data_IF_237350819380
#
_entry.id   IF_237350819380
#
_cell.length_a   1.000
_cell.length_b   1.000
_cell.length_c   1.000
_cell.angle_alpha   90.00
_cell.angle_beta   90.00
_cell.angle_gamma   90.00
#
_symmetry.space_group_name_H-M   'P 1'
#
loop_
_entity.id
_entity.type
_entity.pdbx_description
1 polymer ?
2 water ?
#
# COMPACT_ATOMS: atom_id res chain seq x y z
N UNK A 30 14.78 -14.19 -5.87
CA UNK A 30 13.94 -12.95 -5.76
C UNK A 30 12.77 -13.00 -6.74
N UNK A 31 11.61 -12.49 -6.31
CA UNK A 31 10.38 -12.43 -7.15
C UNK A 31 10.49 -11.25 -8.12
N UNK A 32 10.72 -10.05 -7.61
CA UNK A 32 10.73 -8.80 -8.40
C UNK A 32 11.90 -7.94 -7.95
N UNK A 33 12.21 -6.95 -8.76
CA UNK A 33 13.19 -5.88 -8.45
C UNK A 33 12.38 -4.59 -8.33
N UNK A 34 12.31 -4.04 -7.13
CA UNK A 34 11.76 -2.69 -6.89
C UNK A 34 12.94 -1.74 -7.04
N UNK A 35 12.78 -0.73 -7.87
CA UNK A 35 13.83 0.28 -8.15
C UNK A 35 13.27 1.65 -7.81
N UNK A 36 13.98 2.40 -6.98
CA UNK A 36 13.62 3.79 -6.59
C UNK A 36 14.64 4.74 -7.20
N UNK A 37 14.17 5.62 -8.08
CA UNK A 37 15.01 6.66 -8.72
C UNK A 37 15.14 7.84 -7.77
N UNK A 38 16.35 8.07 -7.24
CA UNK A 38 16.69 9.30 -6.47
C UNK A 38 15.63 9.57 -5.41
N UNK A 39 15.30 8.58 -4.54
CA UNK A 39 14.27 8.77 -3.51
C UNK A 39 14.66 9.87 -2.51
N UNK A 40 13.66 10.58 -2.00
CA UNK A 40 13.79 11.88 -1.29
C UNK A 40 13.68 11.69 0.23
N UNK A 41 12.78 10.81 0.69
CA UNK A 41 12.22 10.80 2.08
C UNK A 41 12.58 9.48 2.77
N UNK A 42 13.45 9.51 3.79
CA UNK A 42 14.05 8.31 4.43
C UNK A 42 12.98 7.34 4.93
N UNK A 43 11.93 7.79 5.65
CA UNK A 43 10.89 6.87 6.16
C UNK A 43 10.22 6.05 5.04
N UNK A 44 9.94 6.64 3.88
CA UNK A 44 9.35 5.87 2.76
C UNK A 44 10.26 4.71 2.38
N UNK A 45 11.57 4.97 2.29
CA UNK A 45 12.57 3.96 1.86
C UNK A 45 12.64 2.89 2.94
N UNK A 46 12.62 3.30 4.22
CA UNK A 46 12.53 2.36 5.35
C UNK A 46 11.34 1.44 5.20
N UNK A 47 10.16 1.99 4.92
CA UNK A 47 8.92 1.17 4.76
C UNK A 47 9.08 0.22 3.58
N UNK A 48 9.72 0.67 2.49
CA UNK A 48 9.82 -0.13 1.23
C UNK A 48 10.82 -1.28 1.47
N UNK A 49 11.87 -1.04 2.25
CA UNK A 49 12.85 -2.10 2.59
C UNK A 49 12.08 -3.23 3.29
N UNK A 50 11.26 -2.89 4.31
CA UNK A 50 10.48 -3.89 5.08
C UNK A 50 9.51 -4.60 4.12
N UNK A 51 8.78 -3.84 3.28
CA UNK A 51 7.84 -4.39 2.27
C UNK A 51 8.51 -5.43 1.36
N UNK A 52 9.77 -5.19 0.98
CA UNK A 52 10.55 -6.07 0.07
C UNK A 52 10.87 -7.40 0.76
N UNK A 53 11.16 -7.37 2.06
CA UNK A 53 11.28 -8.59 2.90
C UNK A 53 9.95 -9.34 2.91
N UNK A 54 8.82 -8.65 2.95
CA UNK A 54 7.46 -9.26 3.00
C UNK A 54 7.07 -9.93 1.68
N UNK A 55 7.47 -9.42 0.51
CA UNK A 55 6.99 -9.98 -0.78
C UNK A 55 8.11 -10.72 -1.51
N UNK A 56 9.32 -10.75 -0.93
CA UNK A 56 10.46 -11.57 -1.37
C UNK A 56 11.22 -10.93 -2.50
N UNK A 57 11.27 -9.58 -2.51
CA UNK A 57 11.78 -8.74 -3.61
C UNK A 57 13.12 -8.11 -3.22
N UNK A 58 13.88 -7.67 -4.21
CA UNK A 58 15.15 -6.92 -4.04
C UNK A 58 14.83 -5.45 -4.24
N UNK A 59 15.35 -4.58 -3.38
CA UNK A 59 15.25 -3.12 -3.53
C UNK A 59 16.55 -2.61 -4.17
N UNK A 60 16.41 -1.72 -5.16
CA UNK A 60 17.48 -0.98 -5.87
C UNK A 60 17.28 0.50 -5.63
N UNK A 61 18.25 1.14 -4.99
CA UNK A 61 18.29 2.59 -4.75
C UNK A 61 19.26 3.21 -5.76
N UNK A 62 18.74 4.11 -6.59
CA UNK A 62 19.52 4.81 -7.64
C UNK A 62 19.87 6.20 -7.11
N UNK A 63 21.16 6.41 -6.84
CA UNK A 63 21.73 7.65 -6.28
C UNK A 63 21.66 8.75 -7.35
N UNK A 64 21.71 10.04 -6.97
CA UNK A 64 21.82 10.45 -5.57
C UNK A 64 20.54 10.22 -4.75
N UNK A 65 20.68 9.79 -3.49
CA UNK A 65 19.60 9.70 -2.47
C UNK A 65 19.42 11.07 -1.83
N UNK A 66 18.23 11.37 -1.30
CA UNK A 66 17.90 12.67 -0.65
C UNK A 66 18.01 12.58 0.87
N UNK A 67 18.77 11.61 1.38
CA UNK A 67 18.99 11.32 2.82
C UNK A 67 20.20 10.40 2.95
N UNK A 68 20.77 10.21 4.14
CA UNK A 68 22.02 9.41 4.35
C UNK A 68 21.67 7.92 4.46
N UNK A 69 22.57 7.04 4.01
CA UNK A 69 22.44 5.56 4.13
C UNK A 69 23.58 5.04 5.00
N UNK A 80 16.76 -4.31 11.07
CA UNK A 80 17.47 -5.60 11.06
C UNK A 80 18.51 -5.57 9.93
N UNK A 81 19.71 -6.12 10.15
CA UNK A 81 20.80 -6.23 9.14
C UNK A 81 20.39 -7.16 7.99
N UNK A 82 19.57 -8.17 8.29
CA UNK A 82 19.05 -9.16 7.31
C UNK A 82 18.19 -8.46 6.26
N UNK A 83 17.56 -7.34 6.63
CA UNK A 83 16.70 -6.49 5.76
C UNK A 83 17.57 -5.67 4.81
N UNK A 84 18.87 -5.49 5.10
CA UNK A 84 19.82 -4.67 4.30
C UNK A 84 20.54 -5.54 3.25
N UNK A 85 20.50 -6.86 3.38
CA UNK A 85 21.02 -7.83 2.38
C UNK A 85 20.11 -7.84 1.15
N UNK A 86 18.96 -7.19 1.22
CA UNK A 86 17.98 -7.09 0.09
C UNK A 86 18.10 -5.73 -0.60
N UNK A 87 19.05 -4.87 -0.21
CA UNK A 87 19.19 -3.51 -0.82
C UNK A 87 20.49 -3.44 -1.61
N UNK A 88 20.38 -2.97 -2.85
CA UNK A 88 21.52 -2.64 -3.75
C UNK A 88 21.47 -1.14 -4.05
N UNK A 89 22.55 -0.43 -3.80
CA UNK A 89 22.75 0.98 -4.19
C UNK A 89 23.44 0.98 -5.57
N UNK A 90 22.99 1.82 -6.49
CA UNK A 90 23.61 2.04 -7.81
C UNK A 90 24.07 3.49 -7.88
N UNK A 91 25.27 3.73 -8.43
CA UNK A 91 25.92 5.06 -8.49
C UNK A 91 25.07 6.02 -9.31
N UNK A 92 24.37 5.55 -10.36
CA UNK A 92 23.52 6.38 -11.25
C UNK A 92 22.62 5.48 -12.11
N UNK A 93 21.76 6.06 -12.95
CA UNK A 93 20.76 5.28 -13.71
C UNK A 93 21.45 4.33 -14.71
N UNK A 94 22.57 4.75 -15.28
CA UNK A 94 23.32 3.97 -16.31
C UNK A 94 23.86 2.70 -15.65
N UNK A 95 24.48 2.82 -14.46
CA UNK A 95 24.94 1.66 -13.65
C UNK A 95 23.76 0.72 -13.39
N UNK A 96 22.61 1.27 -13.02
CA UNK A 96 21.36 0.49 -12.77
C UNK A 96 20.98 -0.31 -14.03
N UNK A 97 20.93 0.35 -15.19
CA UNK A 97 20.54 -0.28 -16.49
C UNK A 97 21.49 -1.45 -16.80
N UNK A 98 22.81 -1.24 -16.67
CA UNK A 98 23.86 -2.28 -16.87
C UNK A 98 23.55 -3.48 -15.97
N UNK A 99 23.36 -3.25 -14.66
CA UNK A 99 23.05 -4.31 -13.67
C UNK A 99 21.73 -5.01 -14.04
N UNK A 100 20.74 -4.32 -14.60
CA UNK A 100 19.41 -4.95 -14.91
C UNK A 100 19.35 -5.44 -16.37
N UNK A 101 20.43 -5.36 -17.14
CA UNK A 101 20.43 -5.64 -18.59
C UNK A 101 19.77 -7.01 -18.85
N UNK A 102 18.72 -7.05 -19.68
CA UNK A 102 17.96 -8.26 -20.04
C UNK A 102 16.63 -8.36 -19.30
N UNK A 103 16.45 -7.63 -18.21
CA UNK A 103 15.20 -7.66 -17.41
C UNK A 103 14.17 -6.72 -18.03
N UNK A 104 12.88 -7.04 -17.88
CA UNK A 104 11.78 -6.16 -18.33
C UNK A 104 11.57 -5.06 -17.28
N UNK A 105 11.59 -3.79 -17.70
CA UNK A 105 11.44 -2.64 -16.77
C UNK A 105 10.06 -2.00 -16.96
N UNK A 106 9.22 -2.11 -15.93
CA UNK A 106 7.91 -1.42 -15.81
C UNK A 106 8.11 -0.10 -15.07
N UNK A 107 7.60 1.00 -15.60
CA UNK A 107 7.68 2.31 -14.95
C UNK A 107 6.28 2.70 -14.49
N UNK A 108 6.20 3.15 -13.25
CA UNK A 108 5.06 3.86 -12.64
C UNK A 108 5.06 5.33 -13.09
N UNK A 109 4.16 5.65 -14.01
CA UNK A 109 3.87 6.99 -14.54
C UNK A 109 2.42 7.04 -15.05
N UNK A 110 1.76 8.18 -14.93
CA UNK A 110 0.41 8.43 -15.50
C UNK A 110 0.52 8.80 -17.00
N UNK A 111 1.71 8.93 -17.58
CA UNK A 111 1.86 9.30 -19.01
C UNK A 111 1.82 8.05 -19.92
N UNK A 112 0.67 7.82 -20.58
CA UNK A 112 0.48 6.77 -21.59
C UNK A 112 0.44 5.39 -20.99
N UNK A 113 -0.03 5.28 -19.74
CA UNK A 113 0.02 4.04 -18.91
C UNK A 113 -1.36 3.40 -18.86
N UNK A 114 -1.40 2.11 -18.54
CA UNK A 114 -2.65 1.40 -18.17
C UNK A 114 -2.72 1.25 -16.66
N UNK A 115 -3.91 0.96 -16.09
CA UNK A 115 -4.01 0.55 -14.69
C UNK A 115 -3.10 -0.66 -14.44
N UNK A 116 -2.37 -0.64 -13.32
CA UNK A 116 -1.36 -1.65 -12.92
C UNK A 116 -1.93 -3.07 -13.08
N UNK A 117 -3.21 -3.29 -12.77
CA UNK A 117 -3.82 -4.65 -12.81
C UNK A 117 -3.98 -5.17 -14.24
N UNK A 118 -3.93 -4.32 -15.27
CA UNK A 118 -4.06 -4.71 -16.71
C UNK A 118 -2.75 -5.23 -17.32
N UNK A 119 -1.59 -4.97 -16.73
CA UNK A 119 -0.31 -5.56 -17.22
C UNK A 119 -0.21 -7.02 -16.79
N UNK A 120 0.48 -7.87 -17.55
CA UNK A 120 0.79 -9.28 -17.20
C UNK A 120 2.20 -9.36 -16.63
N UNK A 121 2.34 -9.49 -15.32
CA UNK A 121 3.67 -9.44 -14.64
C UNK A 121 4.28 -10.84 -14.70
N UNK A 122 5.61 -10.90 -14.55
CA UNK A 122 6.41 -12.13 -14.62
C UNK A 122 7.52 -12.01 -13.59
N UNK A 123 7.98 -13.16 -13.09
CA UNK A 123 9.18 -13.28 -12.21
C UNK A 123 10.33 -12.49 -12.82
N UNK A 124 11.02 -11.70 -12.01
CA UNK A 124 12.27 -10.99 -12.39
C UNK A 124 11.95 -9.64 -13.05
N UNK A 125 10.67 -9.28 -13.22
CA UNK A 125 10.25 -7.91 -13.63
C UNK A 125 10.89 -6.88 -12.71
N UNK A 126 11.25 -5.73 -13.28
CA UNK A 126 11.72 -4.55 -12.52
C UNK A 126 10.56 -3.54 -12.48
N UNK A 127 10.26 -3.02 -11.30
CA UNK A 127 9.19 -2.02 -11.04
C UNK A 127 9.89 -0.73 -10.61
N UNK A 128 9.93 0.23 -11.51
CA UNK A 128 10.69 1.49 -11.35
C UNK A 128 9.74 2.61 -10.95
N UNK A 129 10.09 3.33 -9.87
CA UNK A 129 9.31 4.44 -9.26
C UNK A 129 10.17 5.69 -9.23
N UNK A 130 9.55 6.83 -9.54
CA UNK A 130 10.16 8.15 -9.45
C UNK A 130 10.17 8.63 -8.03
N UNK A 131 10.88 9.74 -7.75
CA UNK A 131 10.86 10.30 -6.42
C UNK A 131 9.48 10.88 -6.05
N UNK A 132 9.33 11.18 -4.78
CA UNK A 132 8.04 11.54 -4.13
C UNK A 132 7.45 12.80 -4.79
N UNK A 133 8.25 13.86 -5.01
CA UNK A 133 7.72 15.21 -5.36
C UNK A 133 7.75 15.51 -6.87
N UNK A 134 8.49 14.76 -7.68
CA UNK A 134 8.76 15.11 -9.11
C UNK A 134 8.29 14.02 -10.09
N UNK A 135 8.36 12.74 -9.73
CA UNK A 135 8.18 11.66 -10.72
C UNK A 135 9.40 11.50 -11.63
N UNK A 136 9.42 10.45 -12.45
CA UNK A 136 10.59 10.07 -13.30
C UNK A 136 10.82 11.15 -14.35
N UNK A 137 12.08 11.48 -14.67
CA UNK A 137 12.36 12.45 -15.74
C UNK A 137 11.84 11.94 -17.10
N UNK A 138 11.52 12.86 -17.99
CA UNK A 138 10.97 12.54 -19.33
C UNK A 138 11.93 11.65 -20.14
N UNK A 139 13.23 11.85 -20.01
CA UNK A 139 14.28 11.06 -20.72
C UNK A 139 14.15 9.58 -20.37
N UNK A 140 13.80 9.26 -19.11
CA UNK A 140 13.64 7.85 -18.65
C UNK A 140 12.28 7.34 -19.13
N UNK A 141 11.21 8.11 -18.89
CA UNK A 141 9.83 7.73 -19.32
C UNK A 141 9.82 7.44 -20.83
N UNK A 142 10.46 8.29 -21.65
CA UNK A 142 10.52 8.16 -23.15
C UNK A 142 11.27 6.88 -23.56
N UNK A 143 12.26 6.42 -22.79
CA UNK A 143 12.98 5.15 -23.06
C UNK A 143 12.10 3.93 -22.71
N UNK A 144 10.99 4.09 -21.99
CA UNK A 144 10.09 2.95 -21.64
C UNK A 144 8.88 2.90 -22.56
N UNK A 145 8.65 1.77 -23.27
CA UNK A 145 7.47 1.61 -24.13
C UNK A 145 6.18 1.77 -23.31
N UNK A 146 5.12 2.28 -23.94
CA UNK A 146 3.81 2.55 -23.28
C UNK A 146 3.22 1.23 -22.72
N UNK A 147 3.45 0.09 -23.37
CA UNK A 147 2.94 -1.24 -22.89
C UNK A 147 3.56 -1.60 -21.53
N UNK A 148 4.69 -0.99 -21.15
CA UNK A 148 5.42 -1.26 -19.87
C UNK A 148 5.22 -0.09 -18.89
N UNK A 149 4.29 0.82 -19.16
CA UNK A 149 3.96 1.94 -18.25
C UNK A 149 2.69 1.59 -17.47
N UNK A 150 2.75 1.79 -16.15
CA UNK A 150 1.64 1.44 -15.26
C UNK A 150 1.31 2.64 -14.36
N UNK A 151 0.04 2.79 -14.03
CA UNK A 151 -0.43 3.78 -13.03
C UNK A 151 -1.39 3.03 -12.11
N UNK A 152 -1.62 3.56 -10.91
CA UNK A 152 -2.68 3.11 -9.97
C UNK A 152 -3.91 3.97 -10.20
N UNK A 153 -5.09 3.40 -10.49
CA UNK A 153 -6.29 4.22 -10.71
C UNK A 153 -6.58 5.14 -9.52
N UNK A 154 -7.29 6.24 -9.77
CA UNK A 154 -7.67 7.22 -8.72
C UNK A 154 -9.10 7.72 -8.96
N UNK A 155 -9.80 8.00 -7.87
CA UNK A 155 -11.10 8.72 -7.84
C UNK A 155 -10.83 10.21 -7.96
N UNK A 156 -11.87 11.06 -8.00
CA UNK A 156 -11.74 12.53 -8.04
C UNK A 156 -11.32 13.03 -6.66
N UNK A 157 -10.03 13.29 -6.50
CA UNK A 157 -9.36 13.71 -5.26
C UNK A 157 -8.00 14.29 -5.71
N UNK A 158 -7.53 15.33 -5.08
CA UNK A 158 -6.32 16.05 -5.55
C UNK A 158 -5.07 15.42 -4.91
N UNK A 159 -5.24 14.57 -3.91
CA UNK A 159 -4.09 14.06 -3.13
C UNK A 159 -3.50 12.83 -3.83
N UNK A 160 -2.17 12.73 -3.82
CA UNK A 160 -1.40 11.56 -4.31
C UNK A 160 -1.29 10.52 -3.19
N UNK A 161 -0.99 9.28 -3.57
CA UNK A 161 -0.65 8.17 -2.63
C UNK A 161 0.76 8.40 -2.10
N UNK A 162 0.98 8.09 -0.83
CA UNK A 162 2.33 7.84 -0.29
C UNK A 162 3.04 6.80 -1.18
N UNK A 163 4.32 7.04 -1.45
CA UNK A 163 5.14 6.22 -2.38
C UNK A 163 5.24 4.78 -1.87
N UNK A 164 5.48 4.56 -0.58
CA UNK A 164 5.55 3.20 0.01
C UNK A 164 4.25 2.43 -0.27
N UNK A 165 3.10 3.09 -0.19
CA UNK A 165 1.77 2.45 -0.39
C UNK A 165 1.62 2.10 -1.86
N UNK A 166 2.09 2.97 -2.75
CA UNK A 166 2.01 2.75 -4.22
C UNK A 166 2.82 1.51 -4.61
N UNK A 167 4.04 1.39 -4.09
CA UNK A 167 4.93 0.21 -4.30
C UNK A 167 4.19 -1.03 -3.78
N UNK A 168 3.63 -0.97 -2.57
CA UNK A 168 2.88 -2.08 -1.95
C UNK A 168 1.77 -2.54 -2.92
N UNK A 169 0.93 -1.62 -3.40
CA UNK A 169 -0.25 -1.97 -4.25
C UNK A 169 0.25 -2.62 -5.54
N UNK A 170 1.27 -2.05 -6.18
CA UNK A 170 1.78 -2.56 -7.49
C UNK A 170 2.51 -3.90 -7.25
N UNK A 171 3.40 -3.99 -6.27
CA UNK A 171 4.20 -5.23 -6.08
C UNK A 171 3.27 -6.38 -5.65
N UNK A 172 2.28 -6.14 -4.77
CA UNK A 172 1.33 -7.19 -4.34
C UNK A 172 0.33 -7.56 -5.46
N UNK A 173 -0.01 -6.65 -6.37
CA UNK A 173 -0.82 -7.03 -7.56
C UNK A 173 0.00 -7.97 -8.45
N UNK A 174 1.25 -7.60 -8.70
CA UNK A 174 2.18 -8.39 -9.54
C UNK A 174 2.36 -9.78 -8.89
N UNK A 175 2.50 -9.81 -7.58
CA UNK A 175 2.73 -11.08 -6.84
C UNK A 175 1.48 -11.96 -6.88
N UNK A 176 0.31 -11.34 -6.81
CA UNK A 176 -0.97 -12.05 -6.89
C UNK A 176 -1.03 -12.78 -8.23
N UNK A 177 -0.62 -12.13 -9.31
CA UNK A 177 -0.64 -12.73 -10.67
C UNK A 177 0.27 -13.95 -10.71
N UNK A 178 1.32 -14.02 -9.88
CA UNK A 178 2.26 -15.18 -9.80
C UNK A 178 1.87 -16.13 -8.66
N UNK A 179 0.61 -16.14 -8.22
CA UNK A 179 0.08 -17.01 -7.14
C UNK A 179 0.86 -16.89 -5.85
N UNK A 180 1.42 -15.72 -5.55
CA UNK A 180 2.20 -15.43 -4.31
C UNK A 180 3.30 -16.49 -4.10
N UNK A 181 3.93 -16.94 -5.17
CA UNK A 181 5.06 -17.90 -5.14
C UNK A 181 6.05 -17.51 -4.03
N UNK A 182 6.41 -18.45 -3.15
CA UNK A 182 7.38 -18.23 -2.06
C UNK A 182 6.76 -17.78 -0.73
N UNK A 183 5.45 -17.48 -0.69
CA UNK A 183 4.73 -17.16 0.57
C UNK A 183 4.55 -18.45 1.37
N UNK A 184 4.44 -18.36 2.70
CA UNK A 184 4.18 -19.53 3.58
C UNK A 184 2.71 -19.94 3.41
N UNK B 30 -18.20 5.86 0.26
CA UNK B 30 -19.26 5.18 -0.59
C UNK B 30 -18.80 3.79 -1.03
N UNK B 31 -17.53 3.59 -1.39
CA UNK B 31 -17.02 2.34 -2.04
C UNK B 31 -16.85 1.24 -0.98
N UNK B 32 -16.02 1.50 0.02
CA UNK B 32 -15.75 0.57 1.14
C UNK B 32 -15.66 1.43 2.41
N UNK B 33 -15.67 0.79 3.57
CA UNK B 33 -15.42 1.43 4.88
C UNK B 33 -14.13 0.82 5.40
N UNK B 34 -13.08 1.65 5.47
CA UNK B 34 -11.79 1.29 6.09
C UNK B 34 -11.92 1.71 7.55
N UNK B 35 -11.75 0.76 8.48
CA UNK B 35 -11.91 0.98 9.92
C UNK B 35 -10.60 0.64 10.60
N UNK B 36 -10.04 1.61 11.34
CA UNK B 36 -8.80 1.42 12.14
C UNK B 36 -9.18 1.35 13.63
N UNK B 37 -8.94 0.21 14.26
CA UNK B 37 -9.16 0.01 15.71
C UNK B 37 -7.98 0.62 16.46
N UNK B 38 -8.21 1.72 17.17
CA UNK B 38 -7.21 2.30 18.12
C UNK B 38 -5.85 2.43 17.47
N UNK B 39 -5.73 3.10 16.30
CA UNK B 39 -4.43 3.24 15.65
C UNK B 39 -3.47 4.13 16.47
N UNK B 40 -2.16 3.84 16.37
CA UNK B 40 -1.09 4.30 17.30
C UNK B 40 -0.29 5.47 16.70
N UNK B 41 -0.01 5.42 15.39
CA UNK B 41 1.09 6.17 14.69
C UNK B 41 0.48 7.12 13.64
N UNK B 42 0.59 8.44 13.84
CA UNK B 42 -0.08 9.49 13.01
C UNK B 42 0.30 9.37 11.52
N UNK B 43 1.58 9.18 11.14
CA UNK B 43 1.95 9.04 9.72
C UNK B 43 1.20 7.90 8.99
N UNK B 44 0.99 6.75 9.63
CA UNK B 44 0.19 5.67 8.99
C UNK B 44 -1.22 6.18 8.66
N UNK B 45 -1.82 6.93 9.58
CA UNK B 45 -3.20 7.41 9.42
C UNK B 45 -3.21 8.45 8.30
N UNK B 46 -2.18 9.31 8.24
CA UNK B 46 -1.97 10.22 7.10
C UNK B 46 -1.97 9.48 5.77
N UNK B 47 -1.21 8.39 5.67
CA UNK B 47 -1.13 7.59 4.43
C UNK B 47 -2.52 7.00 4.10
N UNK B 48 -3.26 6.58 5.11
CA UNK B 48 -4.53 5.85 4.90
C UNK B 48 -5.62 6.84 4.48
N UNK B 49 -5.52 8.10 4.94
CA UNK B 49 -6.45 9.18 4.50
C UNK B 49 -6.27 9.33 2.98
N UNK B 50 -5.03 9.44 2.51
CA UNK B 50 -4.72 9.51 1.04
C UNK B 50 -5.32 8.27 0.35
N UNK B 51 -5.05 7.06 0.86
CA UNK B 51 -5.56 5.80 0.26
C UNK B 51 -7.09 5.86 0.07
N UNK B 52 -7.82 6.34 1.07
CA UNK B 52 -9.32 6.30 1.10
C UNK B 52 -9.86 7.38 0.16
N UNK B 53 -9.23 8.55 0.13
CA UNK B 53 -9.55 9.62 -0.85
C UNK B 53 -9.32 9.07 -2.26
N UNK B 54 -8.27 8.28 -2.46
CA UNK B 54 -7.88 7.78 -3.80
C UNK B 54 -8.79 6.66 -4.28
N UNK B 55 -9.40 5.83 -3.41
CA UNK B 55 -10.25 4.70 -3.90
C UNK B 55 -11.73 4.98 -3.66
N UNK B 56 -12.07 6.11 -3.05
CA UNK B 56 -13.46 6.58 -2.88
C UNK B 56 -14.12 5.94 -1.69
N UNK B 57 -13.35 5.72 -0.63
CA UNK B 57 -13.75 4.99 0.61
C UNK B 57 -13.93 5.97 1.77
N UNK B 58 -14.66 5.52 2.78
CA UNK B 58 -14.82 6.22 4.08
C UNK B 58 -13.82 5.62 5.06
N UNK B 59 -13.10 6.47 5.79
CA UNK B 59 -12.17 6.07 6.86
C UNK B 59 -12.89 6.25 8.20
N UNK B 60 -12.80 5.24 9.08
CA UNK B 60 -13.38 5.18 10.44
C UNK B 60 -12.26 4.96 11.46
N UNK B 61 -12.06 5.94 12.33
CA UNK B 61 -11.05 5.91 13.43
C UNK B 61 -11.81 5.59 14.71
N UNK B 62 -11.51 4.44 15.32
CA UNK B 62 -12.14 3.96 16.56
C UNK B 62 -11.20 4.29 17.72
N UNK B 63 -11.63 5.25 18.55
CA UNK B 63 -10.88 5.76 19.72
C UNK B 63 -10.83 4.67 20.79
N UNK B 64 -9.86 4.75 21.73
CA UNK B 64 -8.85 5.82 21.77
C UNK B 64 -7.82 5.77 20.62
N UNK B 65 -7.46 6.91 20.04
CA UNK B 65 -6.31 7.03 19.09
C UNK B 65 -5.04 7.26 19.88
N UNK B 66 -3.87 6.99 19.29
CA UNK B 66 -2.54 7.20 19.90
C UNK B 66 -1.91 8.54 19.50
N UNK B 67 -2.70 9.47 18.99
CA UNK B 67 -2.26 10.80 18.46
C UNK B 67 -3.53 11.67 18.31
N UNK B 68 -3.36 12.99 18.20
CA UNK B 68 -4.47 13.96 17.97
C UNK B 68 -4.54 14.23 16.46
N UNK B 69 -5.44 15.10 16.02
CA UNK B 69 -5.50 15.61 14.62
C UNK B 69 -5.15 17.10 14.58
N UNK B 70 -4.14 17.47 15.39
CA UNK B 70 -3.51 18.81 15.43
C UNK B 70 -3.35 19.35 14.00
N UNK B 71 -3.64 20.65 13.80
CA UNK B 71 -3.28 21.42 12.58
C UNK B 71 -1.82 21.14 12.21
N UNK B 72 -0.92 21.16 13.21
CA UNK B 72 0.55 20.95 13.06
C UNK B 72 0.85 19.52 12.57
N UNK B 73 -0.04 18.56 12.88
CA UNK B 73 0.13 17.10 12.67
C UNK B 73 -0.22 16.70 11.23
N UNK B 74 -1.32 17.26 10.68
CA UNK B 74 -1.71 17.12 9.25
C UNK B 74 -0.71 17.90 8.38
N UNK B 75 -0.22 19.04 8.87
CA UNK B 75 0.83 19.84 8.21
C UNK B 75 1.98 18.90 7.86
N UNK B 76 2.52 18.17 8.84
CA UNK B 76 3.68 17.23 8.68
C UNK B 76 3.33 16.10 7.70
N UNK B 77 2.03 15.82 7.49
CA UNK B 77 1.53 14.74 6.60
C UNK B 77 1.20 15.29 5.20
N UNK B 78 1.19 16.62 5.04
CA UNK B 78 0.86 17.30 3.77
C UNK B 78 -0.65 17.30 3.52
N UNK B 79 -1.43 17.34 4.60
CA UNK B 79 -2.90 17.22 4.55
C UNK B 79 -3.51 18.45 5.24
N UNK B 80 -4.80 18.65 5.01
CA UNK B 80 -5.60 19.70 5.68
C UNK B 80 -7.00 19.11 5.99
N UNK B 81 -7.88 19.96 6.51
CA UNK B 81 -9.21 19.52 7.01
C UNK B 81 -10.14 19.17 5.85
N UNK B 82 -9.91 19.65 4.62
CA UNK B 82 -10.76 19.28 3.46
C UNK B 82 -10.55 17.80 3.12
N UNK B 83 -9.36 17.27 3.45
CA UNK B 83 -9.00 15.83 3.28
C UNK B 83 -9.73 14.95 4.31
N UNK B 84 -10.31 15.55 5.37
CA UNK B 84 -11.01 14.82 6.46
C UNK B 84 -12.53 14.73 6.21
N UNK B 85 -13.04 15.09 5.03
CA UNK B 85 -14.50 15.06 4.72
C UNK B 85 -14.98 13.62 4.59
N UNK B 86 -14.05 12.65 4.52
CA UNK B 86 -14.31 11.19 4.36
C UNK B 86 -13.91 10.43 5.63
N UNK B 87 -13.66 11.15 6.73
CA UNK B 87 -13.21 10.55 8.02
C UNK B 87 -14.32 10.69 9.06
N UNK B 88 -14.62 9.58 9.75
CA UNK B 88 -15.55 9.50 10.89
C UNK B 88 -14.76 9.01 12.11
N UNK B 89 -14.86 9.75 13.21
CA UNK B 89 -14.32 9.36 14.53
C UNK B 89 -15.45 8.65 15.29
N UNK B 90 -15.18 7.50 15.91
CA UNK B 90 -16.15 6.81 16.79
C UNK B 90 -15.57 6.75 18.21
N UNK B 91 -16.37 7.09 19.22
CA UNK B 91 -15.94 7.21 20.64
C UNK B 91 -15.46 5.85 21.14
N UNK B 92 -16.04 4.74 20.66
CA UNK B 92 -15.62 3.36 21.06
C UNK B 92 -16.16 2.35 20.04
N UNK B 93 -15.82 1.07 20.20
CA UNK B 93 -16.20 0.01 19.24
C UNK B 93 -17.72 -0.19 19.19
N UNK B 94 -18.44 0.02 20.30
CA UNK B 94 -19.91 -0.14 20.38
C UNK B 94 -20.57 0.91 19.47
N UNK B 95 -20.13 2.17 19.55
CA UNK B 95 -20.56 3.29 18.67
C UNK B 95 -20.30 2.88 17.22
N UNK B 96 -19.10 2.34 16.93
CA UNK B 96 -18.71 1.87 15.58
C UNK B 96 -19.71 0.79 15.09
N UNK B 97 -20.02 -0.20 15.91
CA UNK B 97 -20.92 -1.32 15.52
C UNK B 97 -22.32 -0.79 15.21
N UNK B 98 -22.83 0.12 16.03
CA UNK B 98 -24.14 0.81 15.80
C UNK B 98 -24.11 1.50 14.45
N UNK B 99 -23.07 2.30 14.18
CA UNK B 99 -22.89 3.01 12.90
C UNK B 99 -22.80 2.00 11.74
N UNK B 100 -22.18 0.84 11.91
CA UNK B 100 -21.98 -0.14 10.81
C UNK B 100 -23.07 -1.22 10.79
N UNK B 101 -24.14 -1.05 11.58
CA UNK B 101 -25.30 -1.98 11.66
C UNK B 101 -25.66 -2.52 10.27
N UNK B 102 -25.62 -3.86 10.10
CA UNK B 102 -26.06 -4.59 8.90
C UNK B 102 -24.94 -4.83 7.89
N UNK B 103 -23.79 -4.16 8.02
CA UNK B 103 -22.69 -4.22 7.02
C UNK B 103 -21.86 -5.49 7.23
N UNK B 104 -21.25 -5.98 6.16
CA UNK B 104 -20.33 -7.14 6.24
C UNK B 104 -18.96 -6.64 6.74
N UNK B 105 -18.43 -7.24 7.80
CA UNK B 105 -17.14 -6.80 8.43
C UNK B 105 -16.09 -7.88 8.14
N UNK B 106 -15.06 -7.49 7.40
CA UNK B 106 -13.84 -8.28 7.15
C UNK B 106 -12.80 -7.83 8.18
N UNK B 107 -12.14 -8.79 8.83
CA UNK B 107 -11.03 -8.49 9.76
C UNK B 107 -9.72 -8.81 9.04
N UNK B 108 -8.86 -7.80 8.98
CA UNK B 108 -7.50 -7.89 8.38
C UNK B 108 -6.56 -8.20 9.54
N UNK B 109 -6.16 -9.46 9.66
CA UNK B 109 -5.42 -10.00 10.83
C UNK B 109 -4.52 -11.15 10.36
N UNK B 110 -3.36 -11.31 11.00
CA UNK B 110 -2.42 -12.45 10.79
C UNK B 110 -3.07 -13.75 11.32
N UNK B 111 -3.96 -13.66 12.32
CA UNK B 111 -4.81 -14.78 12.83
C UNK B 111 -5.99 -14.99 11.88
N UNK B 112 -5.92 -14.39 10.67
CA UNK B 112 -6.84 -14.61 9.55
C UNK B 112 -6.55 -15.93 8.86
N UNK B 113 -7.51 -16.44 8.10
CA UNK B 113 -7.45 -17.79 7.48
C UNK B 113 -7.03 -17.73 6.02
N UNK B 114 -7.69 -16.90 5.20
CA UNK B 114 -7.51 -16.93 3.73
C UNK B 114 -6.81 -15.66 3.26
N UNK B 115 -6.01 -15.76 2.17
CA UNK B 115 -5.37 -14.58 1.60
C UNK B 115 -6.45 -13.59 1.15
N UNK B 116 -6.19 -12.30 1.32
CA UNK B 116 -7.08 -11.17 0.96
C UNK B 116 -7.69 -11.35 -0.44
N UNK B 117 -6.90 -11.86 -1.40
CA UNK B 117 -7.31 -11.96 -2.82
C UNK B 117 -8.32 -13.10 -3.04
N UNK B 118 -8.52 -14.00 -2.07
CA UNK B 118 -9.48 -15.14 -2.18
C UNK B 118 -10.90 -14.73 -1.76
N UNK B 119 -11.08 -13.64 -1.01
CA UNK B 119 -12.43 -13.15 -0.66
C UNK B 119 -13.03 -12.43 -1.87
N UNK B 120 -14.34 -12.54 -2.09
CA UNK B 120 -15.10 -11.73 -3.09
C UNK B 120 -15.68 -10.49 -2.43
N UNK B 121 -15.11 -9.32 -2.70
CA UNK B 121 -15.51 -8.06 -2.02
C UNK B 121 -16.75 -7.51 -2.71
N UNK B 122 -17.45 -6.63 -2.03
CA UNK B 122 -18.66 -5.94 -2.54
C UNK B 122 -18.64 -4.51 -1.99
N UNK B 123 -19.27 -3.57 -2.70
CA UNK B 123 -19.48 -2.18 -2.25
C UNK B 123 -20.09 -2.22 -0.85
N UNK B 124 -19.58 -1.36 0.02
CA UNK B 124 -20.12 -1.11 1.38
C UNK B 124 -19.53 -2.11 2.38
N UNK B 125 -18.68 -3.05 1.96
CA UNK B 125 -17.91 -3.92 2.88
C UNK B 125 -17.13 -3.06 3.86
N UNK B 126 -16.98 -3.53 5.09
CA UNK B 126 -16.09 -2.90 6.11
C UNK B 126 -14.79 -3.72 6.18
N UNK B 127 -13.65 -3.05 6.14
CA UNK B 127 -12.30 -3.69 6.27
C UNK B 127 -11.71 -3.14 7.57
N UNK B 128 -11.69 -3.99 8.58
CA UNK B 128 -11.29 -3.62 9.96
C UNK B 128 -9.86 -4.09 10.21
N UNK B 129 -9.00 -3.18 10.64
CA UNK B 129 -7.56 -3.40 10.93
C UNK B 129 -7.28 -3.12 12.39
N UNK B 130 -6.48 -3.99 13.01
CA UNK B 130 -5.96 -3.80 14.38
C UNK B 130 -4.86 -2.75 14.40
N UNK B 131 -4.42 -2.29 15.58
CA UNK B 131 -3.34 -1.32 15.66
C UNK B 131 -1.99 -1.90 15.23
N UNK B 132 -1.00 -1.02 15.12
CA UNK B 132 0.35 -1.34 14.59
C UNK B 132 1.00 -2.44 15.43
N UNK B 133 0.98 -2.34 16.76
CA UNK B 133 1.79 -3.22 17.66
C UNK B 133 0.98 -4.39 18.23
N UNK B 134 -0.35 -4.31 18.27
CA UNK B 134 -1.22 -5.41 18.79
C UNK B 134 -2.18 -5.86 17.68
N UNK B 135 -2.63 -7.10 17.70
CA UNK B 135 -3.76 -7.52 16.83
C UNK B 135 -5.08 -6.92 17.31
N UNK B 136 -6.17 -7.25 16.62
CA UNK B 136 -7.55 -7.05 17.12
C UNK B 136 -7.76 -7.93 18.37
N UNK B 137 -8.57 -7.48 19.35
CA UNK B 137 -8.99 -8.32 20.45
C UNK B 137 -9.70 -9.61 20.01
N UNK B 138 -9.58 -10.68 20.78
CA UNK B 138 -10.10 -12.01 20.38
C UNK B 138 -11.65 -11.94 20.26
N UNK B 139 -12.32 -11.16 21.12
CA UNK B 139 -13.79 -10.98 21.10
C UNK B 139 -14.23 -10.45 19.73
N UNK B 140 -13.42 -9.61 19.08
CA UNK B 140 -13.75 -9.08 17.72
C UNK B 140 -13.44 -10.16 16.69
N UNK B 141 -12.22 -10.70 16.69
CA UNK B 141 -11.76 -11.68 15.67
C UNK B 141 -12.68 -12.91 15.67
N UNK B 142 -12.96 -13.46 16.86
CA UNK B 142 -13.73 -14.74 17.00
C UNK B 142 -15.22 -14.47 16.76
N UNK B 143 -15.69 -13.23 16.87
CA UNK B 143 -17.09 -12.88 16.53
C UNK B 143 -17.25 -12.76 15.01
N UNK B 144 -16.15 -12.70 14.24
CA UNK B 144 -16.20 -12.59 12.75
C UNK B 144 -16.05 -13.97 12.14
N UNK B 145 -16.94 -14.40 11.21
CA UNK B 145 -16.83 -15.70 10.57
C UNK B 145 -15.45 -15.88 9.93
N UNK B 146 -14.92 -17.11 9.95
CA UNK B 146 -13.52 -17.44 9.54
C UNK B 146 -13.30 -17.03 8.08
N UNK B 147 -14.30 -17.23 7.22
CA UNK B 147 -14.24 -16.92 5.78
C UNK B 147 -14.16 -15.40 5.56
N UNK B 148 -14.43 -14.56 6.57
CA UNK B 148 -14.31 -13.07 6.44
C UNK B 148 -13.05 -12.58 7.20
N UNK B 149 -12.15 -13.48 7.58
CA UNK B 149 -10.86 -13.10 8.20
C UNK B 149 -9.77 -13.20 7.14
N UNK B 150 -9.07 -12.10 6.87
CA UNK B 150 -8.16 -11.92 5.70
C UNK B 150 -6.74 -11.76 6.21
N UNK B 151 -5.81 -12.40 5.55
CA UNK B 151 -4.36 -12.17 5.75
C UNK B 151 -3.74 -11.86 4.40
N UNK B 152 -2.63 -11.13 4.45
CA UNK B 152 -1.78 -10.80 3.28
C UNK B 152 -0.66 -11.82 3.25
N UNK B 153 -0.44 -12.55 2.12
CA UNK B 153 0.69 -13.48 2.02
C UNK B 153 2.03 -12.80 2.32
N UNK B 154 2.96 -13.55 2.90
CA UNK B 154 4.30 -13.05 3.25
C UNK B 154 5.38 -14.09 2.93
N UNK B 155 6.51 -13.61 2.44
CA UNK B 155 7.77 -14.37 2.23
C UNK B 155 8.44 -14.61 3.57
N UNK B 156 8.46 -13.59 4.43
CA UNK B 156 9.03 -13.62 5.80
C UNK B 156 7.92 -13.29 6.81
N UNK B 157 7.50 -14.31 7.57
CA UNK B 157 6.36 -14.27 8.53
C UNK B 157 6.76 -13.63 9.87
N UNK B 158 8.05 -13.63 10.21
CA UNK B 158 8.58 -12.95 11.41
C UNK B 158 8.17 -11.47 11.36
N UNK B 159 8.41 -10.79 10.24
CA UNK B 159 8.09 -9.35 10.08
C UNK B 159 6.61 -9.22 9.69
N UNK B 160 5.92 -8.24 10.27
CA UNK B 160 4.54 -7.85 9.88
C UNK B 160 4.62 -6.72 8.85
N UNK B 161 3.53 -6.52 8.11
CA UNK B 161 3.37 -5.39 7.17
C UNK B 161 3.14 -4.10 7.95
N UNK B 162 3.74 -2.99 7.50
CA UNK B 162 3.33 -1.63 7.90
C UNK B 162 1.82 -1.52 7.68
N UNK B 163 1.12 -0.86 8.61
CA UNK B 163 -0.37 -0.81 8.63
C UNK B 163 -0.88 -0.08 7.37
N UNK B 164 -0.29 1.06 7.01
CA UNK B 164 -0.71 1.82 5.78
C UNK B 164 -0.54 0.94 4.54
N UNK B 165 0.50 0.11 4.47
CA UNK B 165 0.74 -0.80 3.31
C UNK B 165 -0.32 -1.90 3.29
N UNK B 166 -0.71 -2.40 4.46
CA UNK B 166 -1.67 -3.51 4.58
C UNK B 166 -3.03 -3.03 4.08
N UNK B 167 -3.43 -1.81 4.49
CA UNK B 167 -4.68 -1.15 4.05
C UNK B 167 -4.62 -1.00 2.52
N UNK B 168 -3.53 -0.46 2.01
CA UNK B 168 -3.32 -0.25 0.56
C UNK B 168 -3.55 -1.55 -0.19
N UNK B 169 -2.90 -2.64 0.24
CA UNK B 169 -2.89 -3.94 -0.49
C UNK B 169 -4.33 -4.46 -0.52
N UNK B 170 -5.01 -4.45 0.63
CA UNK B 170 -6.34 -5.07 0.75
C UNK B 170 -7.36 -4.16 0.06
N UNK B 171 -7.33 -2.87 0.32
CA UNK B 171 -8.37 -1.98 -0.26
C UNK B 171 -8.24 -1.91 -1.80
N UNK B 172 -7.02 -1.92 -2.35
CA UNK B 172 -6.83 -1.84 -3.82
C UNK B 172 -7.10 -3.21 -4.47
N UNK B 173 -6.92 -4.32 -3.77
CA UNK B 173 -7.37 -5.64 -4.27
C UNK B 173 -8.90 -5.63 -4.38
N UNK B 174 -9.57 -5.16 -3.34
CA UNK B 174 -11.06 -5.10 -3.26
C UNK B 174 -11.55 -4.20 -4.40
N UNK B 175 -10.88 -3.07 -4.61
CA UNK B 175 -11.30 -2.08 -5.64
C UNK B 175 -11.09 -2.66 -7.05
N UNK B 176 -10.01 -3.43 -7.22
CA UNK B 176 -9.71 -4.11 -8.50
C UNK B 176 -10.87 -5.05 -8.83
N UNK B 177 -11.35 -5.81 -7.86
CA UNK B 177 -12.46 -6.79 -8.07
C UNK B 177 -13.72 -6.04 -8.51
N UNK B 178 -13.90 -4.77 -8.11
CA UNK B 178 -15.09 -3.98 -8.50
C UNK B 178 -14.80 -3.07 -9.70
N UNK B 179 -13.83 -3.44 -10.54
CA UNK B 179 -13.47 -2.71 -11.76
C UNK B 179 -13.11 -1.25 -11.51
N UNK B 180 -12.54 -0.93 -10.35
CA UNK B 180 -12.11 0.45 -9.97
C UNK B 180 -13.25 1.45 -10.18
N UNK B 181 -14.48 1.04 -9.87
CA UNK B 181 -15.69 1.91 -9.97
C UNK B 181 -15.40 3.28 -9.34
N UNK B 182 -15.67 4.37 -10.06
CA UNK B 182 -15.50 5.75 -9.58
C UNK B 182 -14.15 6.38 -9.90
N UNK B 183 -13.21 5.65 -10.50
CA UNK B 183 -11.92 6.18 -10.99
C UNK B 183 -12.16 7.10 -12.19
N UNK B 184 -11.30 8.11 -12.41
CA UNK B 184 -11.47 9.15 -13.46
C UNK B 184 -10.31 9.14 -14.47
#
# INVERSE_FOLDING_TARGET
MAGSHHHHHHGMASMTGGQQMGRSGDDDDKMFHIALYEPEIAPNTGNIIRLCANNGSQLHLIEPLGFDFEEKKLRRAGLDYADLTNVTRHKNFDAFLKAMAGKRIMACTTKGSRPHSELSFAKDDVLLFGPETRGLPMSIIESIPTEQRLRIPMAATSRSLNLSNAVAIISYEAWRQLGFEGAI
MAGSHHHHHHGMASMTGGQQMGRSGDDDDKMFHIALYEPEIAPNTGNIIRLCANNGSQLHLIEPLGFDFEEKKLRRAGLDYADLTNVTRHKNFDAFLKAMAGKRIMACTTKGSRPHSELSFAKDDVLLFGPETRGLPMSIIESIPTEQRLRIPMAATSRSLNLSNAVAIISYEAWRQLGFEGAI
#
